data_IF_286411814249
#
_entry.id   IF_286411814249
#
_cell.length_a   1.000
_cell.length_b   1.000
_cell.length_c   1.000
_cell.angle_alpha   90.00
_cell.angle_beta   90.00
_cell.angle_gamma   90.00
#
_symmetry.space_group_name_H-M   'P 1'
#
loop_
_entity.id
_entity.type
_entity.pdbx_description
1 polymer ?
#
# COMPACT_ATOMS: atom_id res chain seq x y z
N UNK A 1 21.23 16.62 -8.75
CA UNK A 1 21.58 15.63 -8.21
C UNK A 1 20.52 14.37 -7.24
N UNK A 2 20.46 13.16 -7.30
CA UNK A 2 19.29 12.26 -6.79
C UNK A 2 19.97 12.60 -5.47
N UNK A 3 18.76 13.02 -4.68
CA UNK A 3 19.19 13.19 -2.92
C UNK A 3 19.46 11.23 -2.60
N UNK A 4 20.08 12.03 -1.82
CA UNK A 4 21.10 9.94 -1.56
C UNK A 4 19.98 9.27 -0.34
N UNK A 5 19.87 7.77 -0.40
CA UNK A 5 18.71 7.24 0.26
C UNK A 5 18.66 7.36 1.53
N UNK A 6 17.80 8.17 2.23
CA UNK A 6 18.20 8.20 3.42
C UNK A 6 18.66 6.95 4.31
N UNK A 7 18.49 5.73 4.09
CA UNK A 7 18.71 4.51 4.99
C UNK A 7 20.41 4.23 4.43
N UNK A 8 21.08 4.36 3.33
CA UNK A 8 22.27 5.00 2.99
C UNK A 8 22.92 5.56 3.73
N UNK A 9 22.83 6.55 3.73
CA UNK A 9 22.83 7.90 5.21
C UNK A 9 23.41 7.31 6.25
N UNK A 10 22.45 6.69 6.67
CA UNK A 10 22.63 5.79 8.47
C UNK A 10 23.07 4.57 8.26
N UNK A 11 23.60 3.67 6.64
CA UNK A 11 24.03 2.51 6.78
C UNK A 11 23.38 1.51 6.88
N UNK A 12 22.20 1.14 6.51
CA UNK A 12 20.88 0.57 7.02
C UNK A 12 20.30 -0.15 5.99
N UNK A 13 19.56 -1.18 5.86
CA UNK A 13 18.97 -1.47 4.66
C UNK A 13 17.87 -0.43 4.28
N UNK A 14 17.36 -0.64 3.12
CA UNK A 14 16.14 0.45 2.74
C UNK A 14 15.07 -0.78 3.32
N UNK A 15 14.17 0.25 3.89
CA UNK A 15 13.10 -0.52 4.33
C UNK A 15 12.98 -0.78 6.13
N UNK A 16 14.63 -0.88 6.75
CA UNK A 16 14.66 -1.14 8.04
C UNK A 16 13.75 -0.72 8.65
N UNK A 17 13.64 -1.17 10.05
CA UNK A 17 12.32 -0.84 10.88
C UNK A 17 13.03 0.49 11.74
N UNK A 18 11.91 0.83 12.36
CA UNK A 18 12.02 2.10 13.24
C UNK A 18 13.23 2.02 14.23
N UNK A 19 13.28 0.71 14.82
CA UNK A 19 13.98 0.18 15.63
C UNK A 19 15.78 0.30 15.48
N UNK A 20 15.96 -0.19 14.08
CA UNK A 20 17.52 -0.23 13.62
C UNK A 20 17.86 0.98 13.00
N UNK A 21 16.64 1.99 12.70
CA UNK A 21 16.89 3.23 12.24
C UNK A 21 17.54 3.97 13.38
N UNK A 22 17.07 4.28 14.43
CA UNK A 22 16.69 4.72 15.92
C UNK A 22 18.57 4.16 16.10
N UNK A 23 18.87 2.91 16.54
CA UNK A 23 20.15 2.35 16.77
C UNK A 23 21.55 2.77 16.06
N UNK A 24 20.93 2.75 14.49
CA UNK A 24 22.07 3.32 13.72
C UNK A 24 21.80 4.81 13.82
N UNK A 25 21.52 5.82 13.96
CA UNK A 25 21.38 6.98 14.16
C UNK A 25 22.09 7.12 14.97
N UNK A 26 21.78 6.43 16.12
CA UNK A 26 22.48 6.83 17.48
C UNK A 26 23.82 7.00 17.52
N UNK A 27 24.27 5.55 17.10
CA UNK A 27 25.95 5.15 16.78
C UNK A 27 26.75 5.97 16.25
N UNK A 28 25.99 6.71 15.23
CA UNK A 28 26.38 7.79 14.09
C UNK A 28 26.90 8.63 14.64
N UNK A 29 25.86 9.25 15.62
CA UNK A 29 25.72 10.80 16.03
C UNK A 29 26.76 10.44 17.35
N UNK A 30 27.07 9.21 18.29
CA UNK A 30 28.42 9.37 18.58
C UNK A 30 29.43 9.67 18.47
N UNK A 31 29.77 9.13 17.07
CA UNK A 31 31.72 9.07 16.18
C UNK A 31 31.36 10.47 15.34
N UNK A 32 30.70 11.20 15.37
CA UNK A 32 30.45 12.82 14.71
C UNK A 32 30.55 13.98 15.24
N UNK A 33 30.01 13.69 17.02
CA UNK A 33 29.36 14.57 17.43
C UNK A 33 30.73 15.63 17.63
N UNK A 34 30.75 16.76 17.17
CA UNK A 34 31.31 18.22 17.28
C UNK A 34 32.50 18.31 18.67
N UNK A 35 31.71 17.95 19.76
CA UNK A 35 32.38 18.04 20.60
C UNK A 35 33.65 17.29 20.89
N UNK A 36 34.02 15.75 20.17
CA UNK A 36 34.97 15.23 19.93
C UNK A 36 36.25 15.55 19.32
N UNK A 37 36.28 16.88 18.60
CA UNK A 37 37.00 17.22 17.69
C UNK A 37 37.63 18.84 18.24
N UNK A 38 38.91 19.10 18.60
CA UNK A 38 39.93 19.92 19.52
C UNK A 38 39.57 21.53 17.79
N UNK A 39 40.08 20.81 16.59
CA UNK A 39 40.19 21.57 15.45
C UNK A 39 38.59 22.39 14.83
N UNK A 40 38.63 23.29 14.90
CA UNK A 40 37.51 24.29 14.39
C UNK A 40 37.25 24.02 12.53
N UNK A 41 37.90 23.56 11.69
CA UNK A 41 38.02 23.08 10.95
C UNK A 41 37.09 21.59 10.69
N UNK A 42 37.82 20.35 11.59
CA UNK A 42 36.68 18.91 11.96
C UNK A 42 35.40 19.71 12.85
N UNK A 43 35.41 20.43 13.15
CA UNK A 43 34.46 20.56 14.41
C UNK A 43 33.36 21.10 13.39
N UNK A 44 33.44 21.70 11.92
CA UNK A 44 32.76 22.67 11.09
C UNK A 44 32.02 21.63 10.12
N UNK A 45 32.93 20.34 9.82
CA UNK A 45 32.68 19.14 9.34
C UNK A 45 32.02 18.68 9.77
N UNK A 46 32.15 18.07 11.36
CA UNK A 46 31.39 17.31 11.51
C UNK A 46 30.13 18.04 12.07
N UNK A 47 29.56 19.17 11.95
CA UNK A 47 28.74 20.14 12.57
C UNK A 47 27.51 19.52 10.71
N UNK A 48 28.30 19.96 9.48
CA UNK A 48 27.61 19.53 8.42
C UNK A 48 26.94 17.77 8.58
N UNK A 49 28.61 17.41 9.00
CA UNK A 49 27.75 15.69 8.83
C UNK A 49 26.82 15.46 9.76
N UNK A 50 26.73 16.22 10.81
CA UNK A 50 25.46 15.89 11.93
C UNK A 50 24.04 16.31 11.35
N UNK A 51 24.25 17.24 10.72
CA UNK A 51 23.10 17.96 9.76
C UNK A 51 22.87 17.01 8.87
N UNK A 52 23.12 16.45 7.96
CA UNK A 52 23.06 15.55 6.86
C UNK A 52 22.39 14.66 7.55
N UNK A 53 23.27 13.83 8.69
CA UNK A 53 22.50 12.78 9.43
C UNK A 53 20.94 12.91 10.21
N UNK A 54 21.07 13.99 10.79
CA UNK A 54 19.77 14.45 11.23
C UNK A 54 18.42 14.54 10.18
N UNK A 55 18.57 14.95 8.68
CA UNK A 55 18.14 15.18 8.21
C UNK A 55 17.23 13.88 7.18
N UNK A 56 18.96 13.07 7.28
CA UNK A 56 18.44 11.73 6.67
C UNK A 56 17.17 10.47 7.46
N UNK A 57 17.64 10.62 9.04
CA UNK A 57 17.46 10.51 9.98
C UNK A 57 15.62 10.26 10.03
N UNK A 58 15.29 11.46 10.17
CA UNK A 58 13.92 12.49 10.47
C UNK A 58 12.80 11.40 8.73
N UNK A 59 13.88 11.36 7.65
CA UNK A 59 13.42 11.09 6.41
C UNK A 59 13.43 9.41 6.82
N UNK A 60 14.40 8.77 7.34
CA UNK A 60 14.19 7.27 7.03
C UNK A 60 12.99 6.83 8.31
N UNK A 61 12.61 7.65 9.30
CA UNK A 61 11.60 7.20 10.41
C UNK A 61 10.46 7.38 9.68
N UNK A 62 10.42 8.84 8.56
CA UNK A 62 9.10 8.63 7.88
C UNK A 62 8.37 7.88 6.67
N UNK A 63 9.66 7.21 6.27
CA UNK A 63 9.42 5.96 5.79
C UNK A 63 9.29 4.55 6.13
N UNK A 64 10.05 4.35 7.57
CA UNK A 64 9.81 3.22 8.13
C UNK A 64 8.45 3.35 9.15
N UNK A 65 7.76 4.50 9.62
CA UNK A 65 6.76 4.01 10.33
C UNK A 65 5.86 4.05 8.54
N UNK A 66 5.58 4.78 7.97
CA UNK A 66 5.08 4.56 6.72
C UNK A 66 5.18 2.63 6.47
N UNK A 67 6.22 2.00 6.63
CA UNK A 67 6.25 0.61 6.60
C UNK A 67 5.53 -0.24 7.91
N UNK A 68 5.82 0.31 8.79
CA UNK A 68 5.43 -0.02 10.13
C UNK A 68 3.40 -0.39 10.29
N UNK A 69 3.29 1.45 9.65
CA UNK A 69 1.58 1.45 9.51
C UNK A 69 0.78 0.08 8.99
N UNK A 70 1.44 -0.73 7.90
CA UNK A 70 0.90 -1.92 7.24
C UNK A 70 2.18 -2.35 6.32
N UNK A 71 1.58 -3.70 6.03
CA UNK A 71 2.33 -4.43 5.20
C UNK A 71 3.98 -4.74 4.92
N UNK A 72 3.64 -5.45 6.49
CA UNK A 72 4.64 -6.98 5.31
C UNK A 72 4.07 -7.63 4.28
N UNK A 73 4.71 -6.89 2.92
CA UNK A 73 4.04 -7.29 1.83
C UNK A 73 4.22 -9.04 2.34
N UNK A 74 3.43 -9.51 1.35
CA UNK A 74 3.75 -10.99 0.96
C UNK A 74 2.94 -11.86 -0.23
N UNK A 75 3.84 -12.47 -0.04
CA UNK A 75 3.52 -12.79 -1.42
C UNK A 75 2.54 -12.99 -2.39
N UNK A 76 1.69 -12.94 -3.41
CA UNK A 76 0.79 -13.05 -4.04
C UNK A 76 -0.06 -13.91 -3.68
N UNK A 77 0.51 -15.32 -3.77
CA UNK A 77 -0.20 -16.69 -3.32
C UNK A 77 -0.33 -16.56 -1.69
N UNK A 78 0.45 -16.58 -0.92
CA UNK A 78 -0.14 -16.13 0.04
C UNK A 78 -1.38 -15.14 0.78
N UNK A 79 -0.88 -14.20 0.21
CA UNK A 79 -2.03 -12.89 0.45
C UNK A 79 -3.78 -13.84 -0.43
N UNK A 80 -3.94 -14.26 -1.31
CA UNK A 80 -4.95 -14.94 -1.64
C UNK A 80 -5.31 -16.08 -1.26
N UNK A 81 -4.54 -16.59 -0.77
CA UNK A 81 -4.71 -17.88 0.81
C UNK A 81 -5.00 -17.56 1.66
N UNK A 82 -4.64 -16.46 2.03
CA UNK A 82 -4.92 -15.64 3.67
C UNK A 82 -6.42 -15.05 3.66
N UNK A 83 -6.67 -14.37 2.31
CA UNK A 83 -8.17 -14.25 1.86
C UNK A 83 -8.84 -15.03 1.49
N UNK A 84 -8.94 -15.71 1.37
CA UNK A 84 -9.86 -17.00 0.95
C UNK A 84 -10.47 -17.86 2.10
N UNK A 85 -9.60 -17.58 2.99
CA UNK A 85 -9.62 -18.13 4.33
C UNK A 85 -10.70 -17.62 4.93
N UNK A 86 -10.17 -16.36 5.17
CA UNK A 86 -11.29 -15.29 5.93
C UNK A 86 -12.50 -14.92 5.27
N UNK A 87 -12.47 -15.20 3.79
CA UNK A 87 -13.95 -14.92 3.66
C UNK A 87 -14.89 -16.63 3.85
N UNK A 88 -14.43 -17.66 3.65
CA UNK A 88 -14.91 -18.50 4.19
C UNK A 88 -15.15 -18.70 5.69
N UNK A 89 -14.72 -17.75 6.67
CA UNK A 89 -15.09 -17.78 7.83
C UNK A 89 -15.95 -16.10 8.61
N UNK A 90 -16.66 -15.83 7.02
CA UNK A 90 -17.07 -14.35 7.04
C UNK A 90 -16.72 -13.01 7.29
N UNK A 91 -15.18 -12.93 7.38
CA UNK A 91 -14.46 -11.94 7.94
C UNK A 91 -14.08 -10.84 6.53
N UNK A 92 -15.02 -10.90 5.87
CA UNK A 92 -14.89 -9.88 4.62
C UNK A 92 -13.93 -8.39 4.88
N UNK A 93 -13.59 -7.76 5.92
CA UNK A 93 -12.63 -6.73 5.78
C UNK A 93 -11.39 -7.17 5.92
N UNK A 94 -11.52 -8.14 7.05
CA UNK A 94 -9.86 -9.13 7.24
C UNK A 94 -9.66 -9.20 5.68
N UNK A 95 -10.24 -10.00 5.18
CA UNK A 95 -9.98 -10.16 3.56
C UNK A 95 -9.37 -9.60 2.78
N UNK A 96 -10.05 -8.72 2.72
CA UNK A 96 -9.48 -7.50 1.96
C UNK A 96 -8.30 -6.80 2.26
N UNK A 97 -8.28 -6.57 3.82
CA UNK A 97 -6.44 -5.86 4.19
C UNK A 97 -5.84 -6.83 3.93
N UNK A 98 -5.99 -8.54 3.78
CA UNK A 98 -5.22 -9.29 3.63
C UNK A 98 -4.52 -9.41 2.47
N UNK A 99 -5.32 -9.49 1.46
CA UNK A 99 -5.67 -9.43 0.16
C UNK A 99 -4.75 -8.01 -0.39
N UNK A 100 -5.02 -7.27 0.48
CA UNK A 100 -3.98 -5.76 -0.34
C UNK A 100 -2.62 -5.53 0.16
N UNK A 101 -2.23 -6.70 0.58
CA UNK A 101 -0.57 -7.38 1.63
C UNK A 101 -0.08 -7.75 0.30
N UNK A 102 -0.35 -8.35 -1.03
CA UNK A 102 0.08 -8.67 -1.98
C UNK A 102 1.42 -7.91 -2.34
N UNK A 103 2.15 -8.61 -2.85
CA UNK A 103 3.46 -7.87 -3.37
C UNK A 103 3.44 -7.34 -4.83
N UNK A 104 2.25 -8.24 -5.10
CA UNK A 104 2.08 -8.06 -6.72
C UNK A 104 0.36 -8.24 -7.12
N UNK A 105 -0.18 -8.21 -8.65
CA UNK A 105 -1.36 -7.84 -8.32
C UNK A 105 -2.02 -8.80 -9.87
N UNK A 106 -2.27 -9.63 -9.68
CA UNK A 106 -2.25 -10.47 -11.40
C UNK A 106 -4.26 -10.03 -11.40
N UNK A 107 -4.34 -10.92 -12.94
CA UNK A 107 -5.86 -10.91 -12.77
C UNK A 107 -6.80 -11.97 -11.73
N UNK A 108 -6.62 -12.76 -11.53
CA UNK A 108 -6.77 -13.39 -9.87
C UNK A 108 -7.07 -12.81 -8.64
N UNK A 109 -6.08 -11.86 -8.64
CA UNK A 109 -6.12 -10.78 -7.64
C UNK A 109 -6.92 -10.25 -7.23
N UNK A 110 -7.51 -9.23 -8.34
CA UNK A 110 -8.58 -8.54 -8.91
C UNK A 110 -9.68 -9.05 -8.98
N UNK A 111 -9.81 -9.99 -9.38
CA UNK A 111 -10.89 -11.30 -9.21
C UNK A 111 -11.48 -11.38 -7.75
N UNK A 112 -10.74 -11.93 -6.72
CA UNK A 112 -10.83 -12.16 -5.65
C UNK A 112 -11.21 -11.08 -4.84
N UNK A 113 -10.65 -9.74 -4.93
CA UNK A 113 -11.05 -8.39 -4.56
C UNK A 113 -12.45 -8.21 -5.29
N UNK A 114 -12.75 -8.50 -6.50
CA UNK A 114 -14.34 -8.46 -6.67
C UNK A 114 -14.96 -9.12 -6.41
N UNK A 115 -14.81 -10.62 -5.90
CA UNK A 115 -15.46 -11.45 -5.21
C UNK A 115 -15.86 -11.16 -3.61
N UNK A 116 -15.08 -10.85 -2.93
CA UNK A 116 -14.84 -9.60 -1.70
C UNK A 116 -16.00 -8.34 -1.76
N UNK A 117 -15.50 -7.88 -2.31
CA UNK A 117 -16.39 -6.68 -2.47
C UNK A 117 -17.98 -6.96 -2.85
N UNK A 118 -18.24 -7.84 -3.46
CA UNK A 118 -19.97 -8.00 -3.81
C UNK A 118 -20.61 -8.58 -2.89
N UNK A 119 -19.54 -9.54 -1.49
CA UNK A 119 -20.29 -10.12 -0.41
C UNK A 119 -20.96 -8.81 0.55
N UNK A 120 -19.74 -7.56 0.68
CA UNK A 120 -19.61 -6.52 1.04
C UNK A 120 -20.66 -5.43 0.10
N UNK A 121 -21.75 -5.84 -0.47
CA UNK A 121 -22.24 -4.83 -1.81
C UNK A 121 -21.64 -4.18 -1.92
N UNK A 122 -20.26 -3.95 -1.88
CA UNK A 122 -19.67 -2.83 -2.90
C UNK A 122 -19.79 -2.68 -4.05
N UNK A 123 -20.63 -2.90 -5.19
CA UNK A 123 -21.37 -3.23 -6.57
C UNK A 123 -19.98 -2.24 -7.66
N UNK A 124 -20.00 -1.45 -7.34
CA UNK A 124 -19.07 -0.52 -7.69
C UNK A 124 -17.62 -0.85 -7.96
N UNK A 125 -17.50 -0.62 -6.89
CA UNK A 125 -15.67 -0.86 -6.81
C UNK A 125 -15.38 -2.25 -7.37
N UNK A 126 -16.74 -3.70 -6.83
CA UNK A 126 -16.68 -4.93 -7.10
C UNK A 126 -16.33 -4.81 -8.73
N UNK A 127 -17.46 -4.32 -9.24
CA UNK A 127 -17.36 -4.08 -10.81
C UNK A 127 -15.34 -3.69 -11.64
N UNK A 128 -15.25 -2.67 -10.73
CA UNK A 128 -14.16 -1.89 -11.44
C UNK A 128 -13.05 -3.14 -11.21
N UNK A 129 -12.92 -3.43 -10.23
CA UNK A 129 -11.95 -4.64 -9.91
C UNK A 129 -12.30 -6.02 -10.59
N UNK A 130 -13.49 -6.70 -11.15
CA UNK A 130 -13.48 -6.96 -12.36
C UNK A 130 -13.12 -6.95 -13.48
N UNK A 131 -13.39 -5.40 -13.90
CA UNK A 131 -13.03 -5.39 -15.25
C UNK A 131 -11.52 -5.22 -15.23
N UNK A 132 -10.96 -5.15 -14.41
CA UNK A 132 -9.32 -5.18 -14.05
C UNK A 132 -9.28 -6.49 -14.36
N UNK A 133 -9.62 -7.27 -14.00
CA UNK A 133 -8.98 -9.10 -14.16
C UNK A 133 -9.23 -9.06 -15.45
N UNK A 134 -10.34 -8.82 -16.04
CA UNK A 134 -10.80 -9.19 -17.29
C UNK A 134 -10.15 -7.87 -18.42
N UNK A 135 -9.46 -7.25 -18.06
CA UNK A 135 -8.24 -6.55 -18.95
C UNK A 135 -7.20 -7.22 -18.92
N UNK A 136 -6.75 -7.59 -17.77
CA UNK A 136 -5.79 -8.81 -17.60
C UNK A 136 -5.76 -10.29 -18.86
N UNK A 137 -6.78 -10.80 -18.53
CA UNK A 137 -7.15 -12.04 -19.04
C UNK A 137 -8.46 -12.19 -19.74
N UNK A 138 -8.64 -11.36 -21.06
CA UNK A 138 -9.77 -11.04 -21.79
C UNK A 138 -10.67 -12.31 -21.85
N UNK A 139 -9.94 -13.26 -21.81
CA UNK A 139 -10.93 -14.51 -22.53
C UNK A 139 -11.58 -15.66 -20.83
N UNK A 140 -10.62 -15.09 -20.22
CA UNK A 140 -11.45 -15.77 -19.02
C UNK A 140 -13.15 -15.37 -18.64
N UNK A 141 -13.63 -16.54 -18.87
CA UNK A 141 -15.18 -16.50 -18.49
C UNK A 141 -15.83 -16.33 -16.85
N UNK A 142 -15.03 -16.57 -16.07
CA UNK A 142 -14.80 -16.38 -14.64
C UNK A 142 -15.15 -14.91 -14.62
N UNK A 143 -14.28 -14.16 -14.84
CA UNK A 143 -13.90 -12.55 -15.15
C UNK A 143 -15.01 -12.19 -15.52
N UNK A 144 -15.58 -12.24 -16.40
CA UNK A 144 -16.61 -11.70 -17.44
C UNK A 144 -17.84 -11.58 -16.94
N UNK A 145 -18.22 -12.90 -16.11
CA UNK A 145 -19.50 -13.28 -15.18
C UNK A 145 -19.10 -12.49 -14.12
N UNK A 146 -18.27 -12.62 -13.34
CA UNK A 146 -18.58 -11.92 -12.35
C UNK A 146 -18.48 -9.92 -12.55
N UNK A 147 -17.88 -9.72 -13.79
CA UNK A 147 -18.13 -8.25 -13.56
C UNK A 147 -19.72 -7.81 -14.56
N UNK A 148 -20.31 -8.79 -15.32
CA UNK A 148 -21.34 -8.58 -15.69
C UNK A 148 -22.31 -8.91 -14.19
N UNK A 149 -22.26 -9.80 -13.64
CA UNK A 149 -23.27 -9.73 -12.34
C UNK A 149 -23.13 -8.51 -11.23
N UNK A 150 -21.94 -7.88 -10.88
CA UNK A 150 -21.58 -6.73 -10.49
C UNK A 150 -21.82 -5.65 -11.15
N UNK A 151 -22.32 -5.09 -12.57
CA UNK A 151 -23.01 -4.43 -13.26
C UNK A 151 -24.54 -4.44 -12.78
N UNK A 152 -25.14 -5.52 -13.29
CA UNK A 152 -26.38 -5.98 -12.72
C UNK A 152 -26.66 -5.43 -11.71
N UNK A 153 -26.04 -5.99 -10.50
CA UNK A 153 -26.07 -5.97 -8.84
C UNK A 153 -26.22 -4.38 -8.59
N UNK A 154 -25.07 -3.45 -9.29
CA UNK A 154 -25.12 -2.04 -8.98
C UNK A 154 -26.17 -1.58 -10.01
N UNK A 155 -26.73 -1.63 -11.01
CA UNK A 155 -28.23 -1.15 -11.89
C UNK A 155 -29.05 -1.21 -10.79
N UNK A 156 -29.63 -2.68 -10.30
CA UNK A 156 -30.60 -3.06 -9.48
C UNK A 156 -30.17 -2.33 -7.96
N UNK A 157 -29.29 -1.93 -7.01
CA UNK A 157 -29.33 -1.32 -6.48
C UNK A 157 -28.76 -0.19 -5.86
N UNK A 158 -29.13 0.78 -7.25
CA UNK A 158 -28.97 2.16 -7.45
C UNK A 158 -29.99 3.17 -6.74
N UNK A 159 -29.55 4.22 -6.23
CA UNK A 159 -30.42 4.61 -5.01
C UNK A 159 -31.69 4.92 -5.84
N UNK A 160 -33.14 5.78 -5.42
CA UNK A 160 -34.19 6.00 -6.36
C UNK A 160 -33.90 7.45 -6.69
N UNK A 161 -33.18 8.35 -6.18
CA UNK A 161 -33.16 9.72 -6.46
C UNK A 161 -31.84 9.81 -7.95
N UNK A 162 -30.67 8.56 -7.90
CA UNK A 162 -30.23 8.47 -9.21
C UNK A 162 -31.01 8.01 -10.34
N UNK A 163 -32.12 6.85 -10.04
CA UNK A 163 -33.31 6.46 -11.49
C UNK A 163 -33.98 7.75 -11.56
N UNK A 164 -34.39 8.00 -10.74
CA UNK A 164 -35.12 9.78 -11.16
C UNK A 164 -34.45 10.77 -12.01
N UNK A 165 -33.21 11.11 -11.80
CA UNK A 165 -32.47 11.92 -12.33
C UNK A 165 -32.07 11.90 -13.97
N UNK A 166 -32.05 10.37 -13.90
CA UNK A 166 -31.71 9.77 -15.06
C UNK A 166 -32.73 9.72 -16.08
N UNK A 167 -33.57 9.38 -15.56
CA UNK A 167 -35.44 9.71 -16.30
C UNK A 167 -35.43 11.14 -16.74
N UNK A 168 -35.57 12.33 -15.82
CA UNK A 168 -35.24 13.49 -16.20
C UNK A 168 -34.50 13.61 -17.21
N UNK A 169 -33.16 13.04 -17.22
CA UNK A 169 -32.26 14.03 -18.42
C UNK A 169 -32.69 12.73 -19.72
N UNK A 170 -32.87 12.01 -19.92
CA UNK A 170 -33.37 11.36 -20.57
C UNK A 170 -34.44 11.58 -21.29
N UNK A 171 -35.53 12.55 -21.11
CA UNK A 171 -36.41 13.08 -21.39
C UNK A 171 -36.48 14.44 -22.30
N UNK A 172 -35.18 14.49 -22.47
CA UNK A 172 -34.83 16.05 -23.23
C UNK A 172 -34.18 15.51 -24.28
#
# INVERSE_FOLDING_TARGET
MLDPNPFEVLGVKPGADEQTVRAAYRRLVKSCHPDQFQDAAQQKAAQEKLIRLNLAYEAALKLAARTAVGFNLISQEEAKHFARRLVEQGNLESALRQLGRADSKDAEWFCLQGEILMAMRQYETAHQSYREAVRREPDNRKYREGALDAAIAMKKNRPLGAKIADWVRGKR
#
